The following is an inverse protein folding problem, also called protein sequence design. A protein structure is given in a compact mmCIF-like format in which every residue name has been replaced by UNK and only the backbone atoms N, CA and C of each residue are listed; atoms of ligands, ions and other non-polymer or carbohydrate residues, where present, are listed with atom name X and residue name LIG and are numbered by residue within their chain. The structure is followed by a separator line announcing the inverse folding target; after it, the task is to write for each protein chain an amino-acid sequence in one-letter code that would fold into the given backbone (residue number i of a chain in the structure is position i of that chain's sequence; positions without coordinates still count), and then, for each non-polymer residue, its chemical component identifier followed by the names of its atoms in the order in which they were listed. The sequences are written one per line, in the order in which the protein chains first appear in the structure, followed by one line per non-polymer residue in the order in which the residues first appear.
data_IF_983636728944
#
_entry.id   IF_983636728944
#
_cell.length_a   1.000
_cell.length_b   1.000
_cell.length_c   1.000
_cell.angle_alpha   90.00
_cell.angle_beta   90.00
_cell.angle_gamma   90.00
#
_symmetry.space_group_name_H-M   'P 1'
#
loop_
_entity.id
_entity.type
_entity.pdbx_description
1 polymer ?
#
# COMPACT_ATOMS: atom_id res chain seq x y z
N UNK A 1 -1.07 -13.24 -20.89
CA UNK A 1 -1.57 -12.05 -20.26
C UNK A 1 -0.62 -11.00 -19.84
N UNK A 2 -0.44 -9.62 -20.28
CA UNK A 2 0.10 -8.37 -19.87
C UNK A 2 -0.35 -8.10 -18.56
N UNK A 3 0.31 -7.36 -17.39
CA UNK A 3 -0.32 -7.26 -16.12
C UNK A 3 -1.43 -5.96 -16.92
N UNK A 4 -0.91 -5.33 -18.00
CA UNK A 4 -1.83 -4.33 -17.99
C UNK A 4 -3.37 -4.36 -19.06
N UNK A 5 -3.29 -6.00 -19.48
CA UNK A 5 -4.48 -6.12 -19.68
C UNK A 5 -5.57 -6.21 -18.74
N UNK A 6 -4.94 -6.75 -17.47
CA UNK A 6 -5.93 -6.60 -16.31
C UNK A 6 -7.06 -5.55 -15.93
N UNK A 7 -6.27 -4.23 -16.60
CA UNK A 7 -7.34 -2.89 -16.11
C UNK A 7 -8.34 -2.53 -16.90
N UNK A 8 -8.90 -3.44 -18.02
CA UNK A 8 -9.96 -3.55 -18.72
C UNK A 8 -11.17 -4.15 -17.26
N UNK A 9 -10.37 -5.17 -16.86
CA UNK A 9 -11.54 -5.41 -15.60
C UNK A 9 -11.32 -4.77 -14.28
N UNK A 10 -12.71 -5.12 -14.07
CA UNK A 10 -13.03 -4.31 -12.56
C UNK A 10 -12.45 -5.27 -11.45
N UNK A 11 -12.39 -4.75 -10.13
CA UNK A 11 -11.86 -5.24 -8.75
C UNK A 11 -13.04 -6.73 -8.36
N UNK A 12 -13.84 -6.17 -9.31
CA UNK A 12 -15.32 -7.55 -8.81
C UNK A 12 -14.95 -8.40 -9.81
N UNK A 13 -15.01 -8.18 -11.02
CA UNK A 13 -14.63 -9.00 -12.00
C UNK A 13 -13.52 -9.81 -11.79
N UNK A 14 -12.22 -9.19 -11.35
CA UNK A 14 -10.91 -10.17 -11.21
C UNK A 14 -11.45 -10.69 -9.74
N UNK A 15 -12.44 -10.42 -8.97
CA UNK A 15 -12.34 -11.42 -7.85
C UNK A 15 -13.59 -12.54 -8.29
N UNK A 16 -14.47 -12.38 -8.90
CA UNK A 16 -15.30 -13.64 -9.62
C UNK A 16 -14.37 -14.38 -9.91
N UNK A 17 -13.47 -13.68 -11.22
CA UNK A 17 -12.59 -14.75 -11.82
C UNK A 17 -11.56 -15.77 -11.48
N UNK A 18 -11.28 -15.20 -10.14
CA UNK A 18 -10.30 -15.65 -8.78
C UNK A 18 -11.26 -17.25 -8.53
N UNK A 19 -12.39 -16.37 -7.86
CA UNK A 19 -13.42 -17.15 -7.33
C UNK A 19 -13.41 -18.68 -8.02
N UNK A 20 -13.72 -18.72 -9.41
CA UNK A 20 -14.01 -19.30 -10.10
C UNK A 20 -12.53 -20.30 -10.87
N UNK A 21 -10.96 -19.86 -10.38
CA UNK A 21 -10.16 -20.27 -10.44
C UNK A 21 -9.43 -21.43 -9.03
N UNK A 22 -10.53 -21.63 -8.08
CA UNK A 22 -10.13 -21.72 -7.06
C UNK A 22 -10.12 -21.10 -5.99
N UNK A 23 -9.63 -19.61 -5.94
CA UNK A 23 -9.15 -18.74 -5.55
C UNK A 23 -10.10 -18.76 -4.21
N UNK A 24 -10.01 -19.70 -3.08
CA UNK A 24 -11.30 -19.58 -2.37
C UNK A 24 -10.54 -19.39 -0.62
N UNK A 25 -11.49 -18.97 0.52
CA UNK A 25 -12.45 -18.24 0.39
C UNK A 25 -12.78 -16.67 -0.10
N UNK A 26 -11.90 -16.43 -0.45
CA UNK A 26 -12.05 -14.29 -0.44
C UNK A 26 -11.44 -13.60 -1.96
N UNK A 27 -11.03 -14.59 -3.19
CA UNK A 27 -10.67 -14.19 -4.32
C UNK A 27 -9.69 -13.31 -4.53
N UNK A 28 -8.85 -13.41 -3.50
CA UNK A 28 -7.56 -12.55 -3.32
C UNK A 28 -8.15 -10.69 -2.47
N UNK A 29 -9.32 -10.66 -2.47
CA UNK A 29 -9.47 -9.71 -1.80
C UNK A 29 -9.30 -9.38 -0.23
N UNK A 30 -8.60 -7.86 -0.29
CA UNK A 30 -8.22 -7.64 1.06
C UNK A 30 -9.31 -6.29 1.70
N UNK A 31 -9.96 -6.84 2.34
CA UNK A 31 -11.20 -6.26 3.16
C UNK A 31 -11.05 -4.30 4.08
N UNK A 32 -11.32 -3.80 4.29
CA UNK A 32 -11.42 -2.84 4.77
C UNK A 32 -10.34 -1.83 4.08
N UNK A 33 -10.05 -1.61 3.12
CA UNK A 33 -8.92 -1.03 2.35
C UNK A 33 -9.94 0.11 2.02
N UNK A 34 -9.63 1.46 2.20
CA UNK A 34 -10.31 2.25 1.59
C UNK A 34 -9.55 3.26 0.30
N UNK A 35 -9.90 4.06 -0.64
CA UNK A 35 -8.95 4.88 -1.20
C UNK A 35 -9.14 6.16 -0.39
N UNK A 36 -7.85 6.81 0.23
CA UNK A 36 -7.97 8.29 0.74
C UNK A 36 -7.19 8.95 -0.24
N UNK A 37 -6.78 8.85 -1.48
CA UNK A 37 -5.95 9.71 -2.62
C UNK A 37 -5.72 8.69 -3.52
N UNK A 38 -6.51 9.57 -5.15
CA UNK A 38 -6.67 11.25 -5.22
C UNK A 38 -7.77 11.72 -5.02
N UNK A 39 -9.16 10.81 -4.39
CA UNK A 39 -10.02 11.07 -3.83
C UNK A 39 -10.87 10.49 -3.11
N UNK A 40 -11.56 10.96 -1.77
CA UNK A 40 -11.91 9.21 -1.04
C UNK A 40 -12.91 8.80 -1.58
N UNK A 41 -12.57 7.20 -1.77
CA UNK A 41 -14.09 6.43 -2.23
C UNK A 41 -14.06 6.65 -3.58
N UNK A 42 -13.98 7.74 -3.97
CA UNK A 42 -14.49 8.36 -5.42
C UNK A 42 -13.96 8.62 -6.63
N UNK A 43 -13.97 8.51 -7.96
CA UNK A 43 -13.60 8.55 -8.97
C UNK A 43 -13.24 7.25 -9.67
N UNK A 44 -12.61 6.85 -10.66
CA UNK A 44 -12.00 6.24 -11.50
C UNK A 44 -10.40 5.47 -11.68
N UNK A 45 -10.17 6.00 -10.59
CA UNK A 45 -8.23 5.78 -9.91
C UNK A 45 -8.43 4.05 -9.49
N UNK A 46 -7.42 3.56 -10.47
CA UNK A 46 -7.33 1.91 -10.28
C UNK A 46 -6.09 1.82 -10.55
N UNK A 47 -4.84 0.93 -9.84
CA UNK A 47 -3.94 1.15 -9.80
C UNK A 47 -3.55 -0.66 -10.45
N UNK A 48 -2.82 -0.83 -11.26
CA UNK A 48 -2.29 -2.24 -11.29
C UNK A 48 -0.59 -2.42 -11.68
N UNK A 49 -0.01 -3.35 -10.76
CA UNK A 49 1.27 -3.52 -10.71
C UNK A 49 1.64 -5.10 -10.35
N UNK A 50 2.63 -5.27 -10.01
CA UNK A 50 3.77 -5.86 -9.12
C UNK A 50 3.96 -5.34 -7.49
N UNK A 51 3.15 -6.36 -6.47
CA UNK A 51 3.35 -5.98 -5.55
C UNK A 51 4.89 -5.65 -5.10
N UNK A 52 5.12 -4.35 -4.39
CA UNK A 52 6.55 -4.41 -3.40
C UNK A 52 5.95 -4.36 -2.05
N UNK A 53 6.29 -5.52 -1.17
CA UNK A 53 6.06 -5.65 -0.28
C UNK A 53 6.87 -5.24 0.80
N UNK A 54 6.28 -4.37 2.10
CA UNK A 54 7.33 -3.98 3.26
C UNK A 54 6.30 -4.58 4.08
N UNK A 55 6.88 -4.94 5.44
CA UNK A 55 6.51 -5.98 6.59
C UNK A 55 7.57 -4.86 7.80
N UNK A 56 5.93 -4.19 8.66
CA UNK A 56 6.28 -3.31 9.72
C UNK A 56 6.22 -4.19 11.12
N UNK A 57 7.40 -3.95 12.21
CA UNK A 57 7.20 -4.38 13.28
C UNK A 57 7.19 -3.08 14.28
N UNK A 58 7.00 -3.81 16.04
CA UNK A 58 7.03 -2.87 16.54
C UNK A 58 8.29 -2.23 16.72
N UNK A 59 8.49 -0.78 17.07
CA UNK A 59 10.03 -0.38 17.54
C UNK A 59 10.67 -0.90 18.02
N UNK A 60 10.29 -1.31 19.33
CA UNK A 60 10.86 -2.09 20.51
C UNK A 60 10.97 -3.84 20.06
N UNK A 61 11.19 -4.07 18.45
CA UNK A 61 11.83 -5.51 18.07
C UNK A 61 12.96 -5.10 18.02
N UNK A 62 13.93 -5.86 18.58
CA UNK A 62 15.22 -5.81 17.81
C UNK A 62 15.79 -7.22 17.45
N UNK A 63 14.75 -8.24 17.42
CA UNK A 63 14.85 -9.46 17.09
C UNK A 63 14.93 -10.25 15.69
N UNK A 64 13.68 -9.07 14.68
CA UNK A 64 14.02 -8.88 14.00
C UNK A 64 15.14 -8.26 12.33
N UNK A 65 14.68 -8.75 11.43
CA UNK A 65 15.95 -7.97 10.29
C UNK A 65 15.68 -6.46 10.24
N UNK A 66 16.43 -5.83 9.70
CA UNK A 66 16.65 -4.21 9.49
C UNK A 66 16.59 -4.11 7.74
N UNK A 67 16.12 -3.65 7.19
CA UNK A 67 16.23 -3.54 5.19
C UNK A 67 17.40 -2.55 5.34
N UNK A 68 18.18 -2.87 4.54
CA UNK A 68 19.84 -1.95 4.54
C UNK A 68 19.17 -0.57 3.98
N UNK A 69 18.10 -0.59 2.87
CA UNK A 69 17.56 0.39 2.08
C UNK A 69 15.86 0.85 2.49
N UNK A 70 16.00 1.95 2.49
CA UNK A 70 14.20 2.60 2.97
C UNK A 70 13.87 2.35 1.89
N UNK A 71 12.28 1.36 2.29
CA UNK A 71 11.39 0.90 1.23
C UNK A 71 11.01 1.46 0.07
N UNK A 72 10.74 3.35 0.31
CA UNK A 72 10.59 3.74 -0.58
C UNK A 72 11.39 4.30 -1.41
N UNK A 73 12.93 3.95 -1.50
CA UNK A 73 13.56 3.63 -2.61
C UNK A 73 14.12 2.58 -3.26
N UNK A 74 13.78 1.31 -2.37
CA UNK A 74 14.17 0.47 -3.06
C UNK A 74 12.53 -0.10 -3.96
N UNK A 75 11.63 0.63 -4.03
CA UNK A 75 10.02 -0.43 -4.40
C UNK A 75 10.93 0.29 -6.02
N UNK A 76 10.42 -0.91 -6.85
CA UNK A 76 10.86 -0.66 -8.38
C UNK A 76 9.44 -0.04 -9.43
N UNK A 77 10.23 0.56 -10.33
CA UNK A 77 9.35 1.26 -11.31
C UNK A 77 8.03 0.23 -11.68
N UNK A 78 6.88 1.29 -11.71
CA UNK A 78 5.37 -0.03 -12.12
C UNK A 78 5.51 -0.98 -11.20
N UNK A 79 6.17 -0.72 -9.72
CA UNK A 79 5.51 -1.97 -8.82
C UNK A 79 4.44 -0.89 -7.74
N UNK A 80 3.41 -1.56 -6.96
CA UNK A 80 2.60 -1.14 -6.20
C UNK A 80 3.11 -1.42 -4.46
N UNK A 81 3.31 -0.66 -3.82
CA UNK A 81 3.63 -0.88 -2.61
C UNK A 81 2.68 -1.39 -1.65
N UNK A 82 3.24 -2.93 -0.86
CA UNK A 82 2.08 -2.94 -0.10
C UNK A 82 2.48 -3.46 1.13
N UNK A 83 2.26 -2.12 2.07
CA UNK A 83 2.29 -2.35 3.68
C UNK A 83 1.70 -3.68 4.43
N UNK A 84 2.02 -3.95 5.59
CA UNK A 84 1.63 -4.84 6.66
C UNK A 84 2.02 -4.24 7.46
N UNK A 85 1.18 -3.70 8.94
CA UNK A 85 1.55 -3.09 10.18
C UNK A 85 0.54 -3.53 11.13
N UNK A 86 1.54 -3.56 12.25
CA UNK A 86 0.81 -4.55 13.86
C UNK A 86 -0.95 -3.80 13.76
N UNK A 87 -1.30 -4.85 14.03
CA UNK A 87 -3.18 -4.29 14.19
C UNK A 87 -3.37 -3.26 15.31
N UNK A 88 -2.47 -3.53 16.08
CA UNK A 88 -2.85 -2.80 18.17
C UNK A 88 -1.87 -1.55 17.71
N UNK A 89 -0.75 -1.16 16.56
CA UNK A 89 -0.61 0.65 16.28
C UNK A 89 -1.10 1.55 15.89
N UNK A 90 -1.51 2.55 16.35
CA UNK A 90 -2.63 3.37 15.78
C UNK A 90 -1.78 4.73 14.95
N UNK A 91 -1.02 4.46 15.18
CA UNK A 91 0.31 5.70 14.01
C UNK A 91 0.39 5.21 12.36
N UNK A 92 0.76 6.25 11.69
CA UNK A 92 0.28 6.43 10.86
C UNK A 92 2.22 5.51 9.92
N UNK A 93 1.89 4.62 9.06
CA UNK A 93 3.18 3.87 8.03
C UNK A 93 3.41 4.73 7.00
N UNK A 94 2.93 5.50 6.55
CA UNK A 94 2.87 6.12 5.46
C UNK A 94 2.48 7.36 5.23
N UNK A 95 3.03 8.33 4.69
CA UNK A 95 3.02 10.00 4.99
C UNK A 95 3.49 10.35 3.55
N UNK A 96 2.98 11.77 2.83
CA UNK A 96 3.40 12.57 1.85
C UNK A 96 4.80 12.82 1.36
N UNK A 97 5.83 12.45 2.27
CA UNK A 97 7.32 12.38 1.76
C UNK A 97 7.57 10.68 0.97
N UNK A 98 7.05 10.05 1.78
CA UNK A 98 7.18 8.49 1.41
C UNK A 98 6.28 8.66 -0.54
N UNK A 99 5.03 8.92 -0.51
CA UNK A 99 4.37 9.70 -1.78
C UNK A 99 5.29 10.14 -2.69
N UNK A 100 5.85 11.22 -2.09
CA UNK A 100 7.05 12.23 -3.18
C UNK A 100 7.82 11.07 -3.84
N UNK A 101 8.56 10.77 -3.26
CA UNK A 101 9.65 9.78 -3.25
C UNK A 101 9.05 8.09 -4.26
N UNK A 102 8.70 7.87 -3.79
CA UNK A 102 7.56 6.36 -4.62
C UNK A 102 7.19 7.02 -5.82
N UNK A 103 6.34 7.76 -5.85
CA UNK A 103 6.19 8.65 -7.63
C UNK A 103 7.59 9.07 -8.26
N UNK A 104 8.39 9.37 -7.99
CA UNK A 104 9.94 9.77 -8.73
C UNK A 104 10.09 8.42 -8.75
N UNK A 105 10.14 7.16 -7.73
CA UNK A 105 11.04 6.30 -8.38
C UNK A 105 9.91 5.26 -9.42
N UNK A 106 8.68 5.90 -9.79
CA UNK A 106 7.42 5.31 -11.14
C UNK A 106 6.78 4.05 -10.22
N UNK A 107 6.95 4.30 -8.50
CA UNK A 107 5.32 3.44 -7.72
C UNK A 107 3.99 3.63 -8.73
N UNK A 108 2.92 3.04 -8.73
CA UNK A 108 1.96 2.98 -9.40
C UNK A 108 1.17 3.94 -7.91
N UNK A 109 1.03 3.45 -6.84
CA UNK A 109 0.66 3.85 -5.56
C UNK A 109 0.74 2.51 -4.53
N UNK A 110 -0.07 2.87 -3.28
CA UNK A 110 0.82 2.10 -2.07
C UNK A 110 -0.91 1.80 -1.45
N UNK A 111 -0.77 0.38 -0.66
CA UNK A 111 -2.21 -0.28 0.02
C UNK A 111 -1.25 -0.59 1.06
N UNK A 112 -2.19 -0.03 2.34
CA UNK A 112 -1.64 -0.14 3.33
C UNK A 112 -2.88 -0.95 4.61
N UNK A 113 -2.26 -2.00 4.89
CA UNK A 113 -2.74 -2.54 5.93
C UNK A 113 -2.18 -2.43 7.64
N UNK A 114 -2.97 -0.92 7.71
CA UNK A 114 -2.89 0.15 8.19
C UNK A 114 -2.97 1.86 8.64
N UNK A 115 -2.59 2.75 8.70
CA UNK A 115 -2.97 3.93 8.80
C UNK A 115 -1.80 4.75 8.06
N UNK A 116 -2.95 5.62 7.16
CA UNK A 116 -1.88 7.09 6.46
C UNK A 116 -2.13 8.32 7.07
N UNK A 117 -1.21 9.21 6.59
CA UNK A 117 -1.04 10.87 7.07
C UNK A 117 -0.82 11.66 6.17
N UNK A 118 -0.90 12.68 6.46
CA UNK A 118 -0.61 13.68 5.17
C UNK A 118 -1.63 13.69 3.92
N UNK A 119 -2.68 13.56 4.16
CA UNK A 119 -3.92 13.36 2.43
C UNK A 119 -3.51 14.09 1.88
N UNK A 120 -3.52 15.73 2.05
CA UNK A 120 -3.30 16.56 1.07
C UNK A 120 -2.30 16.77 0.09
N UNK A 121 -1.06 16.06 0.62
CA UNK A 121 0.09 16.05 0.14
C UNK A 121 -0.24 14.82 -1.00
N UNK A 122 -0.84 13.97 -0.41
CA UNK A 122 -1.13 12.70 -1.51
C UNK A 122 -2.10 13.74 -2.97
N UNK A 123 -3.11 13.85 -2.20
CA UNK A 123 -4.10 14.72 -3.30
C UNK A 123 -3.58 15.35 -4.14
N UNK A 124 -2.18 16.72 -3.67
CA UNK A 124 -2.20 17.44 -4.56
C UNK A 124 -0.61 16.28 -5.80
N UNK A 125 -0.29 15.47 -5.12
CA UNK A 125 0.26 14.65 -6.02
C UNK A 125 -0.62 13.93 -6.82
N UNK A 126 -1.89 13.52 -6.98
CA UNK A 126 -2.43 12.62 -7.47
C UNK A 126 -1.69 10.83 -7.30
N UNK A 127 -1.52 10.77 -6.28
CA UNK A 127 -0.83 9.63 -5.95
C UNK A 127 -1.74 8.28 -5.32
N UNK A 128 -2.18 7.24 -5.80
CA UNK A 128 -3.09 6.70 -5.27
C UNK A 128 -2.57 5.99 -3.99
N UNK A 129 -3.19 6.73 -3.47
CA UNK A 129 -3.47 5.92 -1.49
C UNK A 129 -4.47 5.03 -1.31
N UNK A 130 -3.94 3.61 -0.91
CA UNK A 130 -5.25 3.14 -0.22
C UNK A 130 -4.61 2.57 1.09
N UNK A 131 -6.13 2.30 2.69
CA UNK A 131 -4.90 2.37 3.90
C UNK A 131 -6.55 2.11 4.45
N UNK A 132 -6.33 1.03 5.41
CA UNK A 132 -7.37 0.90 6.80
C UNK A 132 -8.14 1.66 7.36
N UNK A 133 -7.47 2.47 7.26
CA UNK A 133 -7.25 3.93 8.46
C UNK A 133 -6.70 5.30 8.25
N UNK A 134 -7.06 6.43 9.24
CA UNK A 134 -5.99 7.62 8.82
C UNK A 134 -5.40 7.59 10.42
N UNK A 135 -4.08 8.04 10.48
CA UNK A 135 -3.32 8.93 11.76
C UNK A 135 -2.74 10.03 11.71
N UNK A 136 -2.99 10.66 13.11
CA UNK A 136 -1.84 12.06 12.75
C UNK A 136 -0.32 11.82 13.49
N UNK A 137 -0.23 10.64 14.23
CA UNK A 137 0.66 10.00 14.71
C UNK A 137 2.05 9.56 13.84
N UNK A 138 3.40 9.93 13.71
CA UNK A 138 4.16 9.59 13.25
C UNK A 138 4.49 7.71 13.28
N UNK A 139 5.46 7.37 12.13
CA UNK A 139 5.74 5.90 11.61
C UNK A 139 6.95 5.86 12.97
N UNK A 140 8.17 6.57 12.96
CA UNK A 140 9.64 6.23 13.32
C UNK A 140 9.40 5.93 15.60
N UNK A 141 8.16 6.79 15.90
CA UNK A 141 7.88 6.18 17.31
C UNK A 141 7.43 4.95 17.84
N UNK A 142 6.80 4.36 16.84
CA UNK A 142 5.79 2.97 17.49
C UNK A 142 6.42 1.80 16.29
N UNK A 143 7.03 2.02 14.84
CA UNK A 143 7.08 1.09 13.90
C UNK A 143 8.02 0.77 13.27
N UNK A 144 9.02 0.20 12.94
CA UNK A 144 10.07 0.26 11.71
C UNK A 144 9.83 -0.93 10.85
N UNK A 145 10.76 -0.87 9.91
CA UNK A 145 10.50 -2.00 8.86
C UNK A 145 11.69 -3.12 8.93
N UNK A 146 10.97 -4.34 9.23
CA UNK A 146 11.87 -5.47 9.22
C UNK A 146 12.21 -6.39 7.93
N UNK A 147 11.36 -6.37 6.96
CA UNK A 147 11.37 -6.82 5.62
C UNK A 147 10.66 -6.09 4.81
N UNK A 148 11.70 -6.10 3.51
CA UNK A 148 10.81 -5.56 2.00
C UNK A 148 11.27 -6.68 1.03
N UNK A 149 9.92 -6.94 0.13
CA UNK A 149 9.68 -8.17 -0.86
C UNK A 149 11.16 -8.72 -1.13
#
# INVERSE_FOLDING_TARGET
MSLEQLKQFSTCEIADALLKLGQRPWGGYIPDIEMWSPTYCEGDTRIIGPAFTVKMVHKEDKTSPTPTEHFADAAESGSIIVISAPSDVKNAVWGGLMSARAKTKGAKGVVIDGRVRDLNEHRQMQFPVFAKSHSILPQNAFVRPSEIQ
#
